data_IF_828349388558
#
_entry.id   IF_828349388558
#
_cell.length_a   1.000
_cell.length_b   1.000
_cell.length_c   1.000
_cell.angle_alpha   90.00
_cell.angle_beta   90.00
_cell.angle_gamma   90.00
#
_symmetry.space_group_name_H-M   'P 1'
#
loop_
_entity.id
_entity.type
_entity.pdbx_description
1 polymer ?
#
# COMPACT_ATOMS: atom_id res chain seq x y z
N UNK A 1 3.52 2.72 8.24
CA UNK A 1 4.54 2.88 7.38
C UNK A 1 4.57 4.51 6.13
N UNK A 2 5.57 4.55 6.27
CA UNK A 2 5.98 5.59 5.81
C UNK A 2 5.78 5.96 4.60
N UNK A 3 5.70 7.43 3.68
CA UNK A 3 5.88 7.38 2.37
C UNK A 3 6.10 8.85 2.08
N UNK A 4 6.98 8.92 1.30
CA UNK A 4 7.79 10.46 0.64
C UNK A 4 6.80 10.71 -0.45
N UNK A 5 5.66 12.09 -0.27
CA UNK A 5 5.38 12.16 -2.16
C UNK A 5 5.61 13.81 -2.20
N UNK A 6 5.53 13.88 -3.34
CA UNK A 6 5.45 15.52 -4.32
C UNK A 6 4.18 15.94 -4.27
N UNK A 7 4.00 17.05 -4.42
CA UNK A 7 2.57 18.13 -4.57
C UNK A 7 2.03 17.12 -5.46
N UNK A 8 0.57 16.95 -4.96
CA UNK A 8 -0.42 16.36 -5.99
C UNK A 8 -0.19 14.96 -6.72
N UNK A 9 0.28 14.25 -5.69
CA UNK A 9 0.60 12.90 -6.26
C UNK A 9 -0.57 11.98 -6.12
N UNK A 10 -0.89 11.09 -7.26
CA UNK A 10 -1.91 10.22 -6.77
C UNK A 10 -1.26 8.57 -6.89
N UNK A 11 -1.75 8.00 -4.99
CA UNK A 11 -1.05 6.68 -5.16
C UNK A 11 -1.73 5.41 -5.56
N UNK A 12 -1.69 4.58 -5.32
CA UNK A 12 -3.00 3.34 -5.62
C UNK A 12 -1.90 1.94 -4.36
N UNK A 13 -2.83 1.78 -3.65
CA UNK A 13 -2.24 0.40 -2.58
C UNK A 13 -2.63 -0.26 -3.11
N UNK A 14 -2.20 -1.37 -3.34
CA UNK A 14 -2.98 -3.23 -3.57
C UNK A 14 -1.86 -3.90 -2.81
N UNK A 15 -3.28 -4.51 -2.40
CA UNK A 15 -3.08 -5.93 -1.17
C UNK A 15 -3.06 -7.07 -1.54
N UNK A 16 -1.96 -8.09 -2.00
CA UNK A 16 -2.08 -9.24 -2.28
C UNK A 16 -1.80 -10.21 -1.14
N UNK A 17 -2.11 -11.42 -1.68
CA UNK A 17 -2.07 -12.73 -0.41
C UNK A 17 -0.71 -13.49 -1.15
N UNK A 18 -0.41 -14.36 -0.35
CA UNK A 18 0.54 -14.84 -0.65
C UNK A 18 0.89 -15.96 -2.42
N UNK A 19 -0.29 -16.04 -2.73
CA UNK A 19 -0.39 -16.67 -3.86
C UNK A 19 -0.15 -15.49 -5.06
N UNK A 20 0.06 -14.34 -4.90
CA UNK A 20 -0.22 -13.21 -5.35
C UNK A 20 -1.44 -12.90 -6.28
N UNK A 21 -2.44 -13.01 -5.57
CA UNK A 21 -3.79 -12.94 -6.01
C UNK A 21 -4.12 -11.13 -5.64
N UNK A 22 -4.50 -10.35 -5.97
CA UNK A 22 -5.34 -8.87 -5.06
C UNK A 22 -6.01 -9.32 -4.35
N UNK A 23 -6.54 -8.55 -3.13
CA UNK A 23 -7.48 -8.83 -2.00
C UNK A 23 -7.99 -7.56 -1.79
N UNK A 24 -7.35 -6.60 -2.68
CA UNK A 24 -7.87 -5.03 -1.83
C UNK A 24 -7.24 -3.99 -2.76
N UNK A 25 -7.63 -2.97 -3.20
CA UNK A 25 -7.21 -1.76 -3.81
C UNK A 25 -7.83 -0.71 -3.50
N UNK A 26 -7.18 0.09 -3.27
CA UNK A 26 -7.72 1.81 -2.83
C UNK A 26 -6.73 3.20 -3.12
N UNK A 27 -6.81 4.39 -4.02
CA UNK A 27 -6.58 5.46 -4.53
C UNK A 27 -6.95 6.45 -3.55
N UNK A 28 -5.31 7.03 -2.86
CA UNK A 28 -5.23 7.95 -2.45
C UNK A 28 -4.77 9.22 -2.83
N UNK A 29 -4.94 10.29 -2.74
CA UNK A 29 -4.10 11.65 -3.13
C UNK A 29 -4.02 12.77 -2.18
N UNK A 30 -2.54 13.41 -2.40
CA UNK A 30 -1.85 13.78 -1.65
C UNK A 30 -1.26 15.21 -2.32
N UNK A 31 -2.24 16.15 -1.68
CA UNK A 31 -2.24 17.37 -2.27
C UNK A 31 -0.90 18.06 -2.41
N UNK A 32 0.37 18.11 -0.87
CA UNK A 32 1.67 18.40 -0.55
C UNK A 32 2.73 17.53 -0.88
N UNK A 33 3.73 18.31 -0.88
CA UNK A 33 5.01 17.44 -0.81
C UNK A 33 5.42 17.10 1.29
N UNK A 34 5.28 15.81 1.16
CA UNK A 34 5.88 15.70 2.64
C UNK A 34 6.14 13.86 2.70
N UNK A 35 5.52 14.04 3.98
CA UNK A 35 6.79 12.61 5.19
C UNK A 35 4.70 12.08 5.28
N UNK A 36 4.18 11.47 4.83
CA UNK A 36 3.12 10.96 5.08
C UNK A 36 3.23 8.89 5.87
N UNK A 37 1.87 8.99 6.91
CA UNK A 37 2.21 7.67 7.59
C UNK A 37 0.89 7.31 7.45
N UNK A 38 0.90 6.12 6.59
CA UNK A 38 -0.49 5.05 6.24
C UNK A 38 -0.14 3.84 7.61
N UNK A 39 -1.75 3.41 7.45
CA UNK A 39 -2.07 2.37 8.13
C UNK A 39 -3.17 1.44 7.46
N UNK A 40 -2.23 -0.02 7.45
CA UNK A 40 -2.64 -1.01 6.91
C UNK A 40 -3.58 -1.68 7.59
N UNK A 41 -4.93 -1.50 7.56
CA UNK A 41 -5.87 -2.49 8.32
C UNK A 41 -5.61 -3.88 7.82
N UNK A 42 -5.57 -5.21 8.23
CA UNK A 42 -5.10 -6.42 8.15
C UNK A 42 -6.11 -7.21 9.25
N UNK A 43 -6.82 -6.49 10.12
CA UNK A 43 -7.64 -7.37 11.36
C UNK A 43 -8.28 -8.20 10.71
N UNK A 44 -9.12 -8.06 9.77
CA UNK A 44 -10.31 -8.91 8.74
C UNK A 44 -9.41 -10.05 8.47
N UNK A 45 -8.03 -10.08 7.70
CA UNK A 45 -7.25 -11.04 7.19
C UNK A 45 -7.35 -12.25 8.05
N UNK A 46 -6.95 -13.51 7.06
CA UNK A 46 -6.11 -14.61 8.16
C UNK A 46 -4.68 -14.45 8.57
N UNK A 47 -4.29 -15.09 9.61
CA UNK A 47 -2.72 -15.09 9.74
C UNK A 47 -1.74 -15.50 8.61
N UNK A 48 -0.85 -15.06 7.89
CA UNK A 48 -0.10 -15.29 7.00
C UNK A 48 0.65 -13.80 6.59
N UNK A 49 1.34 -14.20 5.53
CA UNK A 49 2.50 -13.67 4.76
C UNK A 49 1.21 -12.61 3.80
N UNK A 50 1.69 -11.64 3.51
CA UNK A 50 0.95 -10.79 2.72
C UNK A 50 1.89 -9.61 1.62
N UNK A 51 1.70 -8.75 0.62
CA UNK A 51 2.03 -8.18 0.26
C UNK A 51 1.28 -7.05 -0.38
N UNK A 52 2.04 -5.70 0.06
CA UNK A 52 1.37 -4.25 -0.41
C UNK A 52 2.15 -3.45 -1.43
N UNK A 53 1.56 -3.66 -2.55
CA UNK A 53 2.33 -2.98 -3.39
C UNK A 53 1.81 -1.23 -3.46
N UNK A 54 2.66 -0.62 -3.77
CA UNK A 54 2.54 0.94 -3.88
C UNK A 54 3.16 1.68 -5.14
N UNK A 55 2.01 2.29 -5.93
CA UNK A 55 2.53 2.67 -7.11
C UNK A 55 1.73 3.86 -7.53
N UNK A 56 2.19 4.76 -8.63
CA UNK A 56 1.70 6.33 -8.48
C UNK A 56 1.46 5.87 -10.04
N UNK A 57 0.23 7.17 -10.41
CA UNK A 57 -0.53 7.18 -11.86
C UNK A 57 -0.35 6.75 -12.68
N UNK A 58 1.28 6.40 -12.76
CA UNK A 58 2.04 6.85 -14.13
C UNK A 58 2.23 4.99 -13.83
N UNK A 59 1.69 4.21 -13.22
CA UNK A 59 1.78 2.54 -12.19
C UNK A 59 3.32 2.54 -12.35
N UNK A 60 4.16 2.98 -12.32
CA UNK A 60 5.45 3.39 -11.56
C UNK A 60 5.34 2.60 -9.59
N UNK A 61 6.22 1.60 -9.44
CA UNK A 61 6.16 1.16 -8.31
C UNK A 61 6.88 1.99 -7.11
N UNK A 62 6.54 2.47 -6.78
CA UNK A 62 6.69 3.39 -5.40
C UNK A 62 7.57 2.35 -4.29
N UNK A 63 6.66 1.01 -4.07
CA UNK A 63 6.93 0.44 -2.67
C UNK A 63 6.57 -0.53 -3.01
N UNK A 64 7.30 -2.04 -2.55
CA UNK A 64 6.95 -2.90 -2.26
C UNK A 64 6.66 -3.82 -0.70
N UNK A 65 6.54 -4.21 -0.26
CA UNK A 65 6.34 -4.53 1.29
C UNK A 65 5.48 -5.69 1.59
N UNK A 66 6.72 -6.79 1.89
CA UNK A 66 5.86 -8.12 2.52
C UNK A 66 5.62 -7.78 4.01
N UNK A 67 4.28 -7.83 4.70
CA UNK A 67 3.69 -7.74 6.03
C UNK A 67 3.26 -9.41 6.26
N UNK A 68 4.06 -9.54 7.58
CA UNK A 68 3.81 -10.79 8.48
C UNK A 68 2.18 -10.34 9.29
N UNK A 69 1.34 -10.62 9.10
CA UNK A 69 -0.30 -10.80 10.06
C UNK A 69 -0.19 -11.94 10.70
N UNK A 70 0.00 -11.79 12.29
CA UNK A 70 -0.66 -12.65 13.17
C UNK A 70 -1.65 -12.37 14.02
N UNK A 71 -2.56 -13.14 14.05
CA UNK A 71 -3.49 -12.66 15.19
C UNK A 71 -2.90 -13.28 16.66
#
# INVERSE_FOLDING_TARGET
MRIATVENSVLTFTLFNSNGEEVSSFTKEYAANGNYEEEINLSGLPSGAWFLSVRDENGKQIKLLKLLYLK
#
